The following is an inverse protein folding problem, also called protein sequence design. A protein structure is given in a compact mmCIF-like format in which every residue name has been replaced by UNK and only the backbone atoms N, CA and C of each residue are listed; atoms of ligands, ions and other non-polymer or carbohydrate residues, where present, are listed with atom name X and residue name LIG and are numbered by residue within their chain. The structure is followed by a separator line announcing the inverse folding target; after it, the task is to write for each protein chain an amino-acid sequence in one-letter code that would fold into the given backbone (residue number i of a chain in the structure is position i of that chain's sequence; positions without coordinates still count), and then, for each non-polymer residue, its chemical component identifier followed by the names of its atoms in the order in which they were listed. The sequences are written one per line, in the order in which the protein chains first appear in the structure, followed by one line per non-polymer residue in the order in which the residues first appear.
data_IF_614082751329
#
_entry.id   IF_614082751329
#
_cell.length_a   1.000
_cell.length_b   1.000
_cell.length_c   1.000
_cell.angle_alpha   90.00
_cell.angle_beta   90.00
_cell.angle_gamma   90.00
#
_symmetry.space_group_name_H-M   'P 1'
#
loop_
_entity.id
_entity.type
_entity.pdbx_description
1 polymer ?
#
# COMPACT_ATOMS: atom_id res chain seq x y z
N UNK A 1 -5.75 -29.13 -14.46
CA UNK A 1 -6.50 -28.15 -12.94
C UNK A 1 -6.94 -26.69 -13.97
N UNK A 2 -7.90 -26.23 -14.12
CA UNK A 2 -8.42 -25.07 -14.38
C UNK A 2 -8.41 -24.13 -13.43
N UNK A 3 -6.96 -23.02 -13.74
CA UNK A 3 -6.73 -22.01 -12.96
C UNK A 3 -7.96 -21.14 -12.65
N UNK A 4 -8.86 -21.09 -11.42
CA UNK A 4 -9.64 -20.25 -10.91
C UNK A 4 -9.88 -18.93 -11.65
N UNK A 5 -10.90 -18.44 -12.23
CA UNK A 5 -10.76 -16.73 -13.03
C UNK A 5 -10.14 -16.36 -11.45
N UNK A 6 -9.10 -15.99 -11.35
CA UNK A 6 -8.88 -14.33 -10.56
C UNK A 6 -9.92 -13.84 -9.96
N UNK A 7 -10.69 -14.12 -9.38
CA UNK A 7 -11.54 -13.35 -8.56
C UNK A 7 -10.69 -11.76 -8.04
N UNK A 8 -11.03 -10.83 -9.31
CA UNK A 8 -10.59 -10.02 -8.94
C UNK A 8 -10.67 -9.28 -7.65
N UNK A 9 -12.12 -9.18 -7.52
CA UNK A 9 -12.22 -8.83 -5.88
C UNK A 9 -11.37 -9.36 -4.46
N UNK A 10 -10.57 -10.68 -4.67
CA UNK A 10 -9.68 -11.03 -3.54
C UNK A 10 -8.22 -9.92 -3.79
N UNK A 11 -8.08 -9.82 -5.29
CA UNK A 11 -6.83 -9.05 -5.17
C UNK A 11 -7.50 -7.38 -4.73
N UNK A 12 -8.53 -7.00 -4.91
CA UNK A 12 -8.57 -5.46 -4.18
C UNK A 12 -8.71 -5.47 -2.95
N UNK A 13 -9.43 -6.52 -2.31
CA UNK A 13 -9.21 -6.73 -0.46
C UNK A 13 -8.06 -6.66 -0.28
N UNK A 14 -6.99 -7.28 -0.80
CA UNK A 14 -5.20 -7.96 -0.15
C UNK A 14 -4.71 -6.79 -0.61
N UNK A 15 -4.80 -6.14 -1.58
CA UNK A 15 -4.19 -4.54 -1.70
C UNK A 15 -4.25 -3.39 -0.81
N UNK A 16 -6.14 -3.24 -0.21
CA UNK A 16 -6.53 -2.48 0.66
C UNK A 16 -6.11 -2.98 2.07
N UNK A 17 -6.10 -3.99 2.38
CA UNK A 17 -5.35 -4.76 3.53
C UNK A 17 -3.65 -4.31 3.34
N UNK A 18 -3.72 -4.14 2.63
CA UNK A 18 -1.73 -3.79 2.54
C UNK A 18 -1.42 -2.05 2.73
N UNK A 19 -2.24 -1.49 1.87
CA UNK A 19 -2.50 -0.04 2.03
C UNK A 19 -2.93 0.11 3.32
N UNK A 20 -3.71 -0.75 3.95
CA UNK A 20 -4.11 -0.13 5.90
C UNK A 20 -2.69 -0.22 6.56
N UNK A 21 -2.20 -1.36 6.36
CA UNK A 21 -1.05 -1.89 6.65
C UNK A 21 -0.08 -1.00 6.63
N UNK A 22 0.64 -0.59 5.12
CA UNK A 22 1.49 0.47 4.85
C UNK A 22 1.21 2.31 5.93
N UNK A 23 -0.16 2.31 5.80
CA UNK A 23 -0.35 3.54 6.61
C UNK A 23 -0.61 3.88 8.01
N UNK A 24 -1.00 2.29 8.91
CA UNK A 24 -0.72 2.08 9.82
C UNK A 24 1.36 2.05 10.11
N UNK A 25 2.08 1.32 9.20
CA UNK A 25 3.33 1.48 9.35
C UNK A 25 4.35 2.93 9.55
N UNK A 26 3.78 3.97 8.44
CA UNK A 26 4.20 5.19 8.28
C UNK A 26 3.58 6.56 9.65
N UNK A 27 2.28 5.73 9.81
CA UNK A 27 2.05 6.46 11.50
C UNK A 27 2.96 5.91 12.47
N UNK A 28 3.24 4.97 12.69
CA UNK A 28 4.00 4.29 13.91
C UNK A 28 5.21 4.70 13.65
N UNK A 29 6.01 4.83 12.76
CA UNK A 29 7.41 5.23 12.22
C UNK A 29 7.19 6.47 12.52
N UNK A 30 6.21 7.46 12.62
CA UNK A 30 5.97 8.89 12.66
C UNK A 30 6.27 9.42 14.43
N UNK A 31 5.08 8.57 14.54
CA UNK A 31 4.96 8.19 16.23
C UNK A 31 6.68 7.80 17.01
N UNK A 32 7.44 7.08 16.36
CA UNK A 32 8.92 6.86 17.09
C UNK A 32 9.76 7.85 16.29
N UNK A 33 9.85 8.64 15.43
CA UNK A 33 10.45 10.28 15.08
C UNK A 33 10.28 10.67 16.06
N UNK A 34 9.07 11.37 16.26
CA UNK A 34 8.85 12.29 17.36
C UNK A 34 9.23 11.89 18.52
N UNK A 35 9.53 10.67 18.82
CA UNK A 35 10.22 10.30 20.09
C UNK A 35 11.46 9.87 20.30
N UNK A 36 11.70 9.44 19.28
CA UNK A 36 13.36 9.53 18.96
C UNK A 36 14.40 10.90 18.81
N UNK A 37 15.14 10.71 19.89
CA UNK A 37 16.71 11.66 19.86
C UNK A 37 17.38 11.13 19.07
N UNK A 38 17.69 10.04 18.12
CA UNK A 38 19.09 9.70 17.32
C UNK A 38 18.94 10.40 16.07
N UNK A 39 19.42 10.95 15.41
CA UNK A 39 19.23 11.37 13.86
C UNK A 39 19.42 10.77 12.95
N UNK A 40 20.41 9.73 12.70
CA UNK A 40 20.64 8.66 12.27
C UNK A 40 19.27 7.66 12.28
N UNK A 41 18.53 7.29 13.71
CA UNK A 41 17.05 6.82 13.29
C UNK A 41 16.24 6.80 12.70
N UNK A 42 16.29 8.90 12.83
CA UNK A 42 15.30 9.57 12.63
C UNK A 42 15.25 9.36 10.66
N UNK A 43 16.65 9.45 10.54
CA UNK A 43 16.86 10.04 9.14
C UNK A 43 16.29 8.26 8.21
N UNK A 44 16.67 7.21 8.52
CA UNK A 44 16.22 6.51 8.12
C UNK A 44 15.03 5.58 8.29
N UNK A 45 13.97 6.50 9.44
CA UNK A 45 12.63 6.60 9.29
C UNK A 45 11.90 6.73 8.31
N UNK A 46 12.56 8.10 7.88
CA UNK A 46 11.76 9.03 7.50
C UNK A 46 12.09 8.41 5.36
N UNK A 47 13.81 7.90 5.77
CA UNK A 47 13.56 7.47 4.10
C UNK A 47 12.61 6.02 3.66
N UNK A 48 12.51 5.56 4.92
CA UNK A 48 11.19 4.07 4.96
C UNK A 48 10.05 4.32 4.57
N UNK A 49 9.83 6.10 5.18
CA UNK A 49 8.94 6.60 5.27
C UNK A 49 8.33 6.82 3.65
N UNK A 50 9.44 7.28 3.18
CA UNK A 50 9.01 7.98 1.57
C UNK A 50 8.78 6.82 0.59
N UNK A 51 9.86 5.34 0.59
CA UNK A 51 9.59 4.51 0.30
C UNK A 51 8.10 3.79 0.43
N UNK A 52 7.46 3.95 1.64
CA UNK A 52 6.21 3.57 1.40
C UNK A 52 5.29 4.38 0.76
N UNK A 53 5.32 5.67 0.86
CA UNK A 53 4.41 6.55 0.25
C UNK A 53 4.32 6.17 -1.79
N UNK A 54 5.85 6.17 -2.02
CA UNK A 54 5.79 5.24 -3.64
C UNK A 54 5.35 4.10 -3.81
N UNK A 55 5.43 3.19 -2.73
CA UNK A 55 4.47 1.77 -2.59
C UNK A 55 2.67 1.76 -2.51
N UNK A 56 2.44 3.13 -1.60
CA UNK A 56 1.16 3.34 -1.75
C UNK A 56 0.63 3.85 -2.81
N UNK A 57 1.11 5.49 -3.41
CA UNK A 57 0.71 5.25 -4.97
C UNK A 57 0.65 3.95 -5.54
N UNK A 58 1.59 3.57 -6.25
CA UNK A 58 1.39 2.07 -6.88
C UNK A 58 0.52 1.47 -6.50
N UNK A 59 0.09 0.65 -5.39
CA UNK A 59 -1.07 0.42 -5.16
C UNK A 59 -2.31 0.72 -5.14
N UNK A 60 -2.70 2.04 -4.77
CA UNK A 60 -3.87 3.15 -5.42
C UNK A 60 -3.55 3.07 -6.73
N UNK A 61 -3.02 3.22 -7.62
CA UNK A 61 -2.93 3.04 -9.61
C UNK A 61 -3.31 1.38 -9.56
N UNK A 62 -2.46 0.16 -9.34
CA UNK A 62 -3.70 -0.85 -9.28
C UNK A 62 -4.97 -1.20 -8.96
N UNK A 63 -5.41 -0.87 -7.67
CA UNK A 63 -6.84 -0.59 -7.54
C UNK A 63 -7.92 0.07 -8.41
N UNK A 64 -6.97 1.23 -8.80
CA UNK A 64 -8.09 2.21 -9.63
C UNK A 64 -7.93 1.58 -11.55
N UNK A 65 -6.68 0.91 -11.70
CA UNK A 65 -7.09 0.30 -12.79
C UNK A 65 -7.56 -1.02 -12.90
N UNK A 66 -7.25 -1.70 -11.80
CA UNK A 66 -8.49 -3.44 -11.47
C UNK A 66 -9.81 -2.56 -11.48
N UNK A 67 -10.31 -1.70 -10.96
CA UNK A 67 -11.77 -1.47 -10.78
C UNK A 67 -12.43 -0.88 -12.38
N UNK A 68 -11.18 -0.12 -13.22
CA UNK A 68 -12.08 0.26 -14.72
C UNK A 68 -11.86 -1.24 -15.56
N UNK A 69 -10.57 -2.21 -15.42
CA UNK A 69 -11.24 -3.23 -16.10
C UNK A 69 -12.28 -3.94 -15.63
N UNK A 70 -12.42 -3.78 -14.66
CA UNK A 70 -13.74 -4.67 -14.28
C UNK A 70 -15.30 -4.03 -14.71
N UNK A 71 -15.06 -2.51 -14.92
CA UNK A 71 -16.23 -1.70 -15.80
C UNK A 71 -15.87 -2.05 -17.31
N UNK A 72 -15.04 -2.05 -17.95
CA UNK A 72 -14.80 -2.18 -19.74
C UNK A 72 -15.10 -3.72 -19.92
N UNK A 73 -15.54 -4.97 -18.88
CA UNK A 73 -15.69 -6.56 -18.75
C UNK A 73 -17.49 -6.22 -19.04
N UNK A 74 -18.55 -4.80 -18.99
CA UNK A 74 -19.51 -5.13 -19.00
C UNK A 74 -19.89 -4.24 -19.78
N UNK A 75 -19.10 -4.53 -21.25
CA UNK A 75 -19.75 -3.78 -22.62
C UNK A 75 -20.21 -5.47 -23.56
#
# INVERSE_FOLDING_TARGET
MNPKPDDRRDNVQRIQENIDNTLKNISLANDMIAKSDNPDEIQNMKEKNVRREEALSKMICEIRDEALANKNNMK
#
